data_IF_730714766944
#
_entry.id   IF_730714766944
#
_cell.length_a   1.000
_cell.length_b   1.000
_cell.length_c   1.000
_cell.angle_alpha   90.00
_cell.angle_beta   90.00
_cell.angle_gamma   90.00
#
_symmetry.space_group_name_H-M   'P 1'
#
loop_
_entity.id
_entity.type
_entity.pdbx_description
1 polymer ?
#
# COMPACT_ATOMS: atom_id res chain seq x y z
N UNK A 1 14.25 1.99 5.80
CA UNK A 1 14.78 1.87 7.10
C UNK A 1 16.30 1.95 6.89
N UNK A 2 16.91 2.65 7.92
CA UNK A 2 18.35 2.20 7.62
C UNK A 2 19.12 2.26 9.42
N UNK A 3 19.16 0.98 9.57
CA UNK A 3 20.31 0.51 10.70
C UNK A 3 21.72 1.18 10.43
N UNK A 4 21.99 2.30 11.53
CA UNK A 4 23.35 2.71 11.83
C UNK A 4 23.92 1.97 13.04
N UNK A 5 23.18 0.51 13.49
CA UNK A 5 23.92 -0.09 14.67
C UNK A 5 25.58 -0.62 14.49
N UNK A 6 26.45 -1.05 14.99
CA UNK A 6 27.12 -1.71 14.73
C UNK A 6 27.96 -2.32 16.48
N UNK A 7 28.67 -3.05 16.24
CA UNK A 7 28.89 -4.10 17.46
C UNK A 7 30.57 -4.27 17.63
N UNK A 8 31.33 -3.52 18.42
CA UNK A 8 32.70 -3.94 18.83
C UNK A 8 32.90 -4.39 20.04
N UNK A 9 34.03 -5.04 19.94
CA UNK A 9 34.27 -5.50 21.56
C UNK A 9 35.46 -4.53 22.09
N UNK A 10 35.72 -4.22 23.29
CA UNK A 10 36.31 -3.11 23.66
C UNK A 10 37.86 -4.01 24.17
N UNK A 11 38.63 -3.30 24.49
CA UNK A 11 40.09 -3.68 24.79
C UNK A 11 40.21 -4.27 26.11
N UNK A 12 38.75 -4.99 26.99
CA UNK A 12 38.69 -5.56 28.29
C UNK A 12 37.71 -7.07 27.64
N UNK A 13 37.14 -6.81 26.27
CA UNK A 13 36.71 -8.07 25.88
C UNK A 13 34.88 -8.19 26.31
N UNK A 14 34.49 -6.88 26.29
CA UNK A 14 33.06 -6.64 26.71
C UNK A 14 32.41 -6.09 24.77
N UNK A 15 31.30 -6.59 24.52
CA UNK A 15 30.25 -6.18 24.01
C UNK A 15 29.79 -5.12 23.53
N UNK A 16 29.66 -4.26 22.71
CA UNK A 16 28.91 -2.38 23.37
C UNK A 16 28.66 -2.51 21.81
N UNK A 17 27.08 -2.18 21.37
CA UNK A 17 26.46 -2.13 20.35
C UNK A 17 26.20 -0.05 20.25
N UNK A 18 26.72 0.65 19.24
CA UNK A 18 27.06 1.79 19.12
C UNK A 18 25.55 1.92 18.07
N UNK A 19 25.40 3.37 17.90
CA UNK A 19 24.31 3.75 16.78
C UNK A 19 22.61 3.71 17.04
N UNK A 20 21.90 3.72 15.97
CA UNK A 20 20.25 3.89 16.60
C UNK A 20 19.96 3.42 14.99
N UNK A 21 18.32 2.63 14.91
CA UNK A 21 18.00 2.71 13.82
C UNK A 21 16.84 3.48 13.36
N UNK A 22 17.00 4.21 12.43
CA UNK A 22 15.97 5.25 11.73
C UNK A 22 15.11 4.62 10.48
N UNK A 23 13.59 5.46 11.07
CA UNK A 23 12.91 5.19 10.48
C UNK A 23 12.75 6.19 9.31
N UNK A 24 13.15 6.15 8.11
CA UNK A 24 13.26 7.00 6.96
C UNK A 24 11.68 7.25 6.31
N UNK A 25 11.05 8.26 6.39
CA UNK A 25 9.94 8.61 5.56
C UNK A 25 9.60 8.07 4.10
N UNK A 26 9.15 6.89 3.77
CA UNK A 26 9.04 6.28 2.68
C UNK A 26 8.70 6.99 1.22
N UNK A 27 9.17 7.17 -0.05
CA UNK A 27 8.60 7.98 -1.02
C UNK A 27 6.98 7.59 -1.35
N UNK A 28 6.45 6.45 -1.13
CA UNK A 28 5.17 5.94 -1.20
C UNK A 28 4.03 7.55 -1.37
N UNK A 29 3.30 7.15 -2.12
CA UNK A 29 2.24 7.96 -1.78
C UNK A 29 1.32 7.38 -0.58
N UNK A 30 1.01 8.40 0.57
CA UNK A 30 0.08 7.69 1.60
C UNK A 30 -1.18 7.01 0.98
N UNK A 31 -1.85 6.23 1.03
CA UNK A 31 -3.42 6.04 0.86
C UNK A 31 -3.46 5.71 -0.81
N UNK A 32 -2.13 4.60 -1.50
CA UNK A 32 -2.67 4.32 -2.17
C UNK A 32 -2.85 2.92 -2.25
N UNK A 33 -4.16 2.42 -2.97
CA UNK A 33 -5.02 1.00 -3.20
C UNK A 33 -3.70 -0.14 -2.52
N UNK A 34 -4.31 -0.84 -2.38
CA UNK A 34 -3.53 -2.60 -2.07
C UNK A 34 -3.37 -3.00 -3.55
N UNK A 35 -3.73 -2.57 -4.42
CA UNK A 35 -3.60 -3.49 -5.41
C UNK A 35 -3.50 -2.59 -6.97
N UNK A 36 -2.21 -2.52 -7.55
CA UNK A 36 -1.82 -1.82 -8.59
C UNK A 36 -2.08 -2.21 -9.88
N UNK A 37 -3.16 -2.28 -10.63
CA UNK A 37 -3.18 -3.47 -12.31
C UNK A 37 -3.32 -2.27 -13.42
N UNK A 38 -3.07 -2.69 -14.90
CA UNK A 38 -3.71 -2.15 -15.60
C UNK A 38 -4.35 -3.39 -16.48
N UNK A 39 -5.97 -3.24 -16.58
CA UNK A 39 -6.83 -4.23 -16.86
C UNK A 39 -7.38 -3.68 -18.69
N UNK A 40 -7.32 -4.34 -19.55
CA UNK A 40 -7.97 -4.00 -21.18
C UNK A 40 -7.28 -2.45 -21.28
N UNK A 41 -5.95 -2.06 -20.74
CA UNK A 41 -5.87 -0.74 -21.37
C UNK A 41 -6.26 0.18 -20.26
N UNK A 42 -6.69 -0.19 -19.28
CA UNK A 42 -7.37 0.62 -18.44
C UNK A 42 -6.54 0.84 -17.33
N UNK A 43 -6.11 1.84 -16.12
CA UNK A 43 -5.29 1.99 -15.53
C UNK A 43 -6.38 1.24 -13.75
N UNK A 44 -6.28 0.85 -13.15
CA UNK A 44 -7.22 -0.11 -12.19
C UNK A 44 -6.64 -0.42 -10.69
N UNK A 45 -6.83 0.55 -9.88
CA UNK A 45 -6.70 0.54 -8.38
C UNK A 45 -7.64 -0.38 -7.55
N UNK A 46 -6.95 -1.40 -7.03
CA UNK A 46 -8.25 -2.28 -6.00
C UNK A 46 -7.72 -1.88 -4.56
N UNK A 47 -8.60 -1.70 -3.82
CA UNK A 47 -8.65 -1.65 -2.00
C UNK A 47 -9.67 -2.31 -1.10
N UNK A 48 -8.78 -3.34 -0.65
CA UNK A 48 -9.57 -4.61 0.12
C UNK A 48 -10.15 -4.10 1.52
N UNK A 49 -10.92 -4.07 1.39
CA UNK A 49 -11.89 -4.01 3.00
C UNK A 49 -12.53 -5.37 3.27
N UNK A 50 -12.54 -5.50 4.84
CA UNK A 50 -13.30 -6.68 5.12
C UNK A 50 -13.85 -6.31 6.97
N UNK A 51 -14.79 -6.93 6.71
CA UNK A 51 -16.20 -6.29 7.14
C UNK A 51 -16.19 -5.58 8.03
N UNK A 52 -15.89 -4.72 9.26
CA UNK A 52 -15.99 -2.85 9.60
C UNK A 52 -15.06 -2.00 8.83
N UNK A 53 -14.49 -3.35 8.40
CA UNK A 53 -13.27 -1.80 7.69
C UNK A 53 -13.82 -1.36 6.81
N UNK A 54 -13.22 0.25 6.72
CA UNK A 54 -13.28 1.47 6.14
C UNK A 54 -12.20 2.53 5.21
N UNK A 55 -12.71 2.53 4.31
CA UNK A 55 -11.35 3.83 3.30
C UNK A 55 -11.12 5.09 4.99
N UNK A 56 -9.67 5.22 4.83
CA UNK A 56 -9.64 6.32 5.46
C UNK A 56 -9.31 7.56 4.74
N UNK A 57 -8.97 8.70 5.27
CA UNK A 57 -9.21 9.69 4.86
C UNK A 57 -8.21 10.69 3.47
N UNK A 58 -7.07 9.49 3.85
CA UNK A 58 -5.92 9.64 2.61
C UNK A 58 -6.61 8.93 1.36
N UNK A 59 -6.99 7.15 1.70
CA UNK A 59 -7.42 6.54 0.62
C UNK A 59 -9.03 7.01 -0.22
N UNK A 60 -9.25 7.49 0.38
CA UNK A 60 -10.47 8.35 -0.41
C UNK A 60 -9.84 9.36 -1.59
N UNK A 61 -9.45 10.09 -0.84
CA UNK A 61 -8.48 11.52 -1.68
C UNK A 61 -7.66 10.95 -2.83
N UNK A 62 -7.31 9.93 -2.51
CA UNK A 62 -6.46 9.30 -3.78
C UNK A 62 -7.37 8.36 -4.42
N UNK A 63 -8.43 7.68 -4.03
CA UNK A 63 -9.33 7.28 -4.60
C UNK A 63 -9.76 8.43 -5.62
N UNK A 64 -10.14 9.31 -5.32
CA UNK A 64 -10.76 11.15 -5.84
C UNK A 64 -9.86 11.09 -6.95
N UNK A 65 -8.56 10.88 -7.10
CA UNK A 65 -7.32 11.25 -8.14
C UNK A 65 -7.26 10.60 -9.09
N UNK A 66 -7.62 8.98 -8.85
CA UNK A 66 -7.73 8.20 -9.79
C UNK A 66 -8.81 8.38 -10.62
N UNK A 67 -9.87 8.43 -9.91
CA UNK A 67 -10.61 8.41 -10.86
C UNK A 67 -11.41 10.07 -11.62
N UNK A 68 -10.66 10.99 -11.12
CA UNK A 68 -10.72 12.21 -12.26
C UNK A 68 -9.13 11.83 -13.13
N UNK A 69 -8.43 11.14 -13.18
CA UNK A 69 -7.87 11.01 -13.69
C UNK A 69 -8.05 9.96 -15.13
N UNK A 70 -9.14 9.53 -14.82
CA UNK A 70 -10.07 8.52 -15.67
C UNK A 70 -9.39 7.02 -15.18
N UNK A 71 -9.01 6.67 -14.60
CA UNK A 71 -8.45 5.02 -14.07
C UNK A 71 -10.24 4.87 -13.24
N UNK A 72 -9.76 3.70 -12.82
CA UNK A 72 -10.57 2.78 -11.96
C UNK A 72 -10.32 2.59 -10.42
N UNK A 73 -11.27 2.78 -9.82
CA UNK A 73 -11.04 2.70 -8.71
C UNK A 73 -12.66 1.45 -7.59
N UNK A 74 -11.84 0.25 -7.64
CA UNK A 74 -12.73 -0.35 -6.37
C UNK A 74 -12.88 -0.70 -5.15
N UNK A 75 -13.38 -1.22 -4.65
CA UNK A 75 -13.32 -1.34 -3.09
C UNK A 75 -13.91 -3.00 -2.69
N UNK A 76 -12.71 -4.36 -2.73
CA UNK A 76 -13.46 -5.04 -2.87
C UNK A 76 -13.42 -5.87 -1.39
N UNK A 77 -14.88 -6.18 -1.09
CA UNK A 77 -15.77 -6.27 0.18
C UNK A 77 -15.34 -7.48 0.52
N UNK A 78 -15.46 -8.35 -0.89
CA UNK A 78 -15.43 -10.17 -0.93
C UNK A 78 -14.84 -10.42 -2.12
N UNK A 79 -14.21 -11.80 -2.42
CA UNK A 79 -14.18 -12.18 -3.97
C UNK A 79 -15.27 -12.57 -4.63
N UNK A 80 -16.29 -12.60 -4.11
CA UNK A 80 -17.49 -12.77 -5.50
C UNK A 80 -17.59 -11.37 -5.93
N UNK A 81 -17.91 -10.22 -4.96
CA UNK A 81 -18.02 -9.14 -5.17
C UNK A 81 -17.20 -8.16 -6.01
N UNK A 82 -15.91 -9.21 -5.94
CA UNK A 82 -15.30 -8.42 -7.00
C UNK A 82 -14.78 -9.04 -8.57
N UNK A 83 -15.29 -10.55 -8.56
CA UNK A 83 -15.51 -11.17 -9.49
C UNK A 83 -16.48 -10.58 -11.16
N UNK A 84 -18.09 -10.42 -9.66
CA UNK A 84 -19.14 -10.20 -10.31
C UNK A 84 -18.55 -8.59 -11.38
N UNK A 85 -18.05 -7.50 -10.36
CA UNK A 85 -17.66 -6.12 -10.52
C UNK A 85 -16.19 -6.64 -11.73
N UNK A 86 -15.30 -7.10 -12.26
CA UNK A 86 -14.59 -7.86 -13.08
C UNK A 86 -15.18 -7.79 -14.11
N UNK A 87 -15.66 -9.16 -14.24
CA UNK A 87 -16.96 -9.59 -15.31
C UNK A 87 -17.69 -8.10 -15.83
N UNK A 88 -18.53 -7.70 -15.19
CA UNK A 88 -19.54 -6.46 -15.77
C UNK A 88 -18.45 -5.39 -16.29
N UNK A 89 -17.37 -5.03 -15.93
CA UNK A 89 -16.38 -4.15 -16.47
C UNK A 89 -15.63 -4.61 -17.46
N UNK A 90 -15.45 -5.67 -17.85
CA UNK A 90 -14.21 -5.55 -18.33
C UNK A 90 -14.79 -7.51 -19.64
N UNK A 91 -15.73 -7.51 -19.34
CA UNK A 91 -16.21 -8.97 -20.06
C UNK A 91 -17.83 -8.76 -20.88
N UNK A 92 -17.56 -8.94 -21.46
CA UNK A 92 -18.93 -8.73 -21.74
C UNK A 92 -19.80 -9.73 -21.86
#
# INVERSE_FOLDING_TARGET
MVDDRKTYIDVIGRYKTIGSVKWVKGTSTAGTADISATIAGRSVKIEIKIGADRQSHWQRNYQQMIERSGGLYFIAKSFQGFYEWYNQTFEL
#
